data_IF_999771397357
#
_entry.id   IF_999771397357
#
_cell.length_a   1.000
_cell.length_b   1.000
_cell.length_c   1.000
_cell.angle_alpha   90.00
_cell.angle_beta   90.00
_cell.angle_gamma   90.00
#
_symmetry.space_group_name_H-M   'P 1'
#
loop_
_entity.id
_entity.type
_entity.pdbx_description
1 polymer ?
#
# COMPACT_ATOMS: atom_id res chain seq x y z
N UNK A 1 -30.41 -18.70 -15.22
CA UNK A 1 -29.24 -18.38 -16.37
C UNK A 1 -29.08 -17.63 -17.04
N UNK A 2 -27.45 -16.90 -16.55
CA UNK A 2 -26.78 -15.75 -16.78
C UNK A 2 -25.34 -16.40 -17.47
N UNK A 3 -25.27 -15.93 -18.66
CA UNK A 3 -23.50 -16.24 -19.06
C UNK A 3 -23.28 -14.83 -18.95
N UNK A 4 -21.79 -14.29 -18.94
CA UNK A 4 -21.39 -13.20 -19.44
C UNK A 4 -20.69 -12.92 -20.63
N UNK A 5 -20.51 -11.86 -21.61
CA UNK A 5 -19.77 -11.27 -22.38
C UNK A 5 -18.68 -11.60 -21.72
N UNK A 6 -17.21 -12.91 -22.51
CA UNK A 6 -16.22 -12.40 -22.11
C UNK A 6 -15.53 -11.65 -23.77
N UNK A 7 -14.63 -10.91 -23.12
CA UNK A 7 -14.18 -9.68 -24.30
C UNK A 7 -12.33 -9.99 -24.19
N UNK A 8 -11.81 -10.62 -24.64
CA UNK A 8 -10.19 -10.96 -24.95
C UNK A 8 -10.08 -11.42 -26.23
N UNK A 9 -9.59 -10.31 -27.18
CA UNK A 9 -9.35 -10.89 -28.63
C UNK A 9 -7.76 -10.12 -28.69
N UNK A 10 -7.10 -11.36 -28.04
CA UNK A 10 -5.66 -11.25 -28.36
C UNK A 10 -4.97 -11.44 -29.61
N UNK A 11 -4.87 -10.98 -30.65
CA UNK A 11 -4.00 -11.77 -32.02
C UNK A 11 -2.80 -11.27 -32.12
N UNK A 12 -1.95 -12.57 -31.29
CA UNK A 12 -0.37 -12.57 -31.58
C UNK A 12 0.00 -13.01 -33.08
N UNK A 13 1.03 -12.20 -33.08
CA UNK A 13 1.72 -12.44 -34.39
C UNK A 13 3.06 -12.93 -34.64
N UNK A 14 3.28 -13.78 -33.88
CA UNK A 14 4.97 -14.49 -33.94
C UNK A 14 4.88 -15.29 -35.31
N UNK A 15 5.75 -14.92 -35.88
CA UNK A 15 6.25 -15.81 -37.49
C UNK A 15 7.45 -15.62 -38.02
N UNK A 16 8.33 -16.08 -37.25
CA UNK A 16 10.16 -15.76 -37.89
C UNK A 16 10.14 -16.50 -39.29
N UNK A 17 10.71 -16.54 -40.66
CA UNK A 17 11.28 -17.43 -41.24
C UNK A 17 12.41 -16.60 -42.22
N UNK A 18 13.46 -17.32 -42.39
CA UNK A 18 14.61 -17.31 -43.58
C UNK A 18 14.60 -17.42 -45.01
N UNK A 19 14.82 -16.68 -45.45
CA UNK A 19 15.28 -16.85 -47.10
C UNK A 19 16.31 -15.97 -48.10
N UNK A 20 17.26 -15.90 -47.74
CA UNK A 20 18.03 -15.92 -48.85
C UNK A 20 18.27 -15.04 -50.40
N UNK A 21 19.65 -14.57 -50.27
CA UNK A 21 19.92 -14.13 -52.01
C UNK A 21 20.71 -13.07 -52.61
N UNK A 22 21.16 -12.00 -52.49
CA UNK A 22 21.82 -10.81 -53.39
C UNK A 22 21.65 -10.09 -54.38
N UNK A 23 22.40 -8.58 -54.21
CA UNK A 23 23.52 -8.43 -55.76
C UNK A 23 24.05 -6.89 -55.38
N UNK A 24 25.32 -6.80 -54.83
CA UNK A 24 26.13 -6.11 -55.84
C UNK A 24 25.80 -4.73 -56.12
N UNK A 25 26.26 -3.68 -55.71
CA UNK A 25 27.74 -3.50 -56.13
C UNK A 25 28.59 -2.31 -55.27
N UNK A 26 30.05 -2.35 -55.08
CA UNK A 26 31.29 -1.38 -54.80
C UNK A 26 31.64 -1.09 -55.90
N UNK A 27 32.10 0.29 -56.06
CA UNK A 27 32.81 1.15 -57.25
C UNK A 27 33.59 1.55 -56.06
N UNK A 28 35.18 1.44 -55.40
CA UNK A 28 35.89 1.58 -56.10
C UNK A 28 36.44 3.03 -56.64
N UNK A 29 37.63 3.10 -55.39
CA UNK A 29 38.48 4.75 -55.73
C UNK A 29 39.70 4.38 -55.98
N UNK A 30 40.16 4.86 -57.08
CA UNK A 30 41.82 3.93 -57.67
C UNK A 30 42.41 5.23 -57.25
N UNK A 31 43.43 5.09 -56.37
CA UNK A 31 45.00 5.44 -56.92
C UNK A 31 45.47 6.69 -57.36
N UNK A 32 45.81 7.47 -56.32
CA UNK A 32 46.55 8.84 -56.80
C UNK A 32 47.97 8.46 -57.21
N UNK A 33 48.40 7.99 -58.70
CA UNK A 33 49.67 7.74 -58.58
C UNK A 33 50.69 9.31 -58.55
N UNK A 34 51.63 9.01 -57.90
CA UNK A 34 52.44 10.35 -57.67
C UNK A 34 53.52 10.47 -58.59
N UNK A 35 53.29 11.74 -59.04
CA UNK A 35 54.81 12.17 -59.78
C UNK A 35 55.69 11.16 -59.83
N UNK A 36 56.54 11.53 -61.23
CA UNK A 36 58.22 12.01 -61.85
C UNK A 36 58.12 11.21 -62.89
N UNK A 37 58.20 12.01 -64.23
CA UNK A 37 58.74 11.69 -65.24
C UNK A 37 60.38 13.17 -64.88
N UNK A 38 61.36 12.04 -64.78
CA UNK A 38 62.90 13.08 -65.03
C UNK A 38 62.99 13.16 -66.35
N UNK A 39 62.30 14.21 -66.71
CA UNK A 39 62.77 15.12 -68.54
C UNK A 39 64.27 15.04 -68.79
N UNK A 40 65.10 14.49 -68.09
CA UNK A 40 66.68 14.55 -68.28
C UNK A 40 67.26 13.19 -67.88
N UNK A 41 66.98 12.00 -68.19
CA UNK A 41 67.83 10.96 -67.85
C UNK A 41 68.87 11.10 -69.25
N UNK A 42 69.95 11.89 -68.87
CA UNK A 42 71.58 11.76 -69.96
C UNK A 42 71.51 10.58 -70.16
N UNK A 43 72.03 9.99 -71.15
CA UNK A 43 73.48 9.60 -71.56
C UNK A 43 73.68 8.63 -72.58
N UNK A 44 74.55 8.80 -73.85
CA UNK A 44 75.88 8.65 -74.06
C UNK A 44 75.20 6.23 -74.33
N UNK A 45 75.53 6.64 -75.59
CA UNK A 45 76.54 5.24 -76.21
C UNK A 45 76.62 5.75 -78.04
N UNK A 46 78.05 6.08 -77.95
CA UNK A 46 79.28 5.56 -77.77
C UNK A 46 79.48 4.58 -78.66
N UNK A 47 80.01 5.15 -80.28
CA UNK A 47 80.59 4.18 -80.99
C UNK A 47 81.33 5.60 -81.50
N UNK A 48 82.88 5.55 -80.96
CA UNK A 48 83.64 4.43 -81.68
C UNK A 48 83.74 3.72 -82.71
N UNK A 49 83.88 4.21 -83.98
CA UNK A 49 84.69 4.33 -84.62
C UNK A 49 85.73 3.21 -85.13
N UNK A 50 85.41 2.08 -85.06
CA UNK A 50 86.23 1.10 -85.84
C UNK A 50 85.76 -0.30 -86.49
N UNK A 51 85.84 -0.34 -87.54
CA UNK A 51 85.86 -1.24 -88.31
C UNK A 51 84.42 -1.77 -88.52
N UNK A 52 83.66 -0.83 -89.94
CA UNK A 52 83.62 -1.49 -91.09
C UNK A 52 82.77 -2.48 -91.20
N UNK A 53 81.59 -2.92 -90.59
CA UNK A 53 80.91 -3.68 -90.78
C UNK A 53 79.71 -3.26 -91.27
N UNK A 54 78.88 -3.17 -92.66
CA UNK A 54 77.96 -2.23 -92.65
C UNK A 54 76.33 -2.26 -91.62
N UNK A 55 76.78 -3.27 -91.26
CA UNK A 55 75.46 -3.15 -90.02
C UNK A 55 75.18 -2.38 -88.59
N UNK A 56 76.49 -2.30 -87.84
CA UNK A 56 76.90 -1.59 -86.71
C UNK A 56 76.48 -0.26 -86.69
N UNK A 57 77.45 0.22 -87.48
CA UNK A 57 77.08 1.85 -87.67
C UNK A 57 75.62 2.20 -88.16
N UNK A 58 75.13 1.16 -88.77
CA UNK A 58 73.88 1.29 -89.12
C UNK A 58 72.75 1.18 -88.14
N UNK A 59 72.92 0.08 -87.47
CA UNK A 59 71.84 -0.06 -86.44
C UNK A 59 71.88 1.34 -85.32
N UNK A 60 73.07 2.02 -85.21
CA UNK A 60 72.89 3.01 -84.25
C UNK A 60 72.70 4.60 -84.92
N UNK A 61 72.71 4.70 -85.95
CA UNK A 61 72.57 5.71 -86.88
C UNK A 61 70.62 5.42 -87.17
N UNK A 62 70.39 4.27 -87.16
CA UNK A 62 68.98 4.04 -87.04
C UNK A 62 68.11 4.17 -85.55
N UNK A 63 68.84 3.81 -84.30
CA UNK A 63 68.30 4.11 -83.32
C UNK A 63 68.20 5.85 -82.83
N UNK A 64 69.38 6.32 -83.19
CA UNK A 64 69.41 7.52 -83.09
C UNK A 64 68.35 8.24 -83.91
N UNK A 65 68.32 7.91 -85.21
CA UNK A 65 67.20 8.44 -85.98
C UNK A 65 65.62 8.31 -85.34
N UNK A 66 65.37 7.53 -84.53
CA UNK A 66 64.02 7.13 -83.71
C UNK A 66 64.16 7.65 -82.77
N UNK A 67 65.28 7.59 -81.69
CA UNK A 67 65.34 8.56 -80.75
C UNK A 67 65.09 10.33 -81.11
N UNK A 68 65.77 10.36 -82.27
CA UNK A 68 65.56 11.77 -82.29
C UNK A 68 64.41 12.27 -83.10
N UNK A 69 63.70 11.30 -83.84
CA UNK A 69 62.02 11.56 -84.32
C UNK A 69 61.04 11.59 -83.36
N UNK A 70 61.06 10.70 -81.80
CA UNK A 70 60.60 10.47 -80.99
C UNK A 70 60.74 11.53 -80.00
N UNK A 71 61.97 12.37 -79.76
CA UNK A 71 61.99 13.38 -79.20
C UNK A 71 61.18 14.47 -80.33
N UNK A 72 61.12 14.53 -81.37
CA UNK A 72 60.86 15.93 -81.94
C UNK A 72 59.51 15.46 -82.16
N UNK A 73 58.71 14.54 -82.11
CA UNK A 73 57.06 14.13 -81.82
C UNK A 73 56.64 14.70 -79.75
N UNK A 74 57.61 14.62 -79.52
CA UNK A 74 57.10 14.55 -77.83
C UNK A 74 57.59 16.27 -77.79
N UNK A 75 58.58 17.13 -78.16
CA UNK A 75 58.69 18.05 -78.54
C UNK A 75 57.08 18.89 -79.13
N UNK A 76 56.57 18.28 -80.54
CA UNK A 76 55.75 18.51 -80.85
C UNK A 76 53.96 18.87 -80.00
N UNK A 77 54.08 17.08 -78.99
CA UNK A 77 53.16 17.19 -78.20
C UNK A 77 52.92 18.50 -77.32
N UNK A 78 54.65 18.51 -76.46
CA UNK A 78 54.59 19.74 -75.58
C UNK A 78 54.17 20.73 -76.20
N UNK A 79 54.76 21.47 -77.27
CA UNK A 79 54.45 22.73 -78.59
C UNK A 79 52.75 22.60 -78.14
N UNK A 80 52.21 21.78 -78.60
CA UNK A 80 50.67 21.79 -79.11
C UNK A 80 50.09 22.10 -77.19
N UNK A 81 50.43 21.25 -76.17
CA UNK A 81 49.91 21.40 -74.57
C UNK A 81 50.23 23.08 -74.65
N UNK A 82 51.44 23.47 -74.58
CA UNK A 82 52.18 24.98 -74.08
C UNK A 82 50.84 25.41 -74.92
N UNK A 83 50.67 25.91 -76.37
CA UNK A 83 49.84 26.59 -77.16
C UNK A 83 48.15 26.31 -76.50
N UNK A 84 47.50 25.36 -76.48
CA UNK A 84 46.39 24.87 -75.55
C UNK A 84 46.12 25.53 -73.90
N UNK A 85 47.11 25.85 -73.34
CA UNK A 85 47.76 26.41 -72.04
C UNK A 85 47.36 27.83 -72.16
N UNK A 86 48.52 28.35 -73.27
CA UNK A 86 47.93 29.78 -73.80
C UNK A 86 46.83 30.34 -74.15
N UNK A 87 46.24 29.16 -74.63
CA UNK A 87 44.94 29.57 -75.08
C UNK A 87 44.24 29.92 -73.82
N UNK A 88 43.99 28.46 -73.28
CA UNK A 88 43.06 28.53 -72.13
C UNK A 88 43.58 30.02 -70.54
N UNK A 89 44.45 30.47 -70.63
CA UNK A 89 44.51 31.71 -69.80
C UNK A 89 44.51 32.71 -70.66
N UNK A 90 44.16 32.64 -71.82
CA UNK A 90 43.88 33.94 -72.74
C UNK A 90 42.45 34.02 -72.71
N UNK A 91 41.96 32.64 -72.65
CA UNK A 91 40.29 32.75 -71.81
C UNK A 91 39.90 33.28 -70.47
N UNK A 92 40.67 32.84 -69.54
CA UNK A 92 40.36 33.02 -68.68
C UNK A 92 40.79 34.78 -68.03
N UNK A 93 41.34 35.41 -68.84
CA UNK A 93 42.14 36.68 -69.00
C UNK A 93 40.68 37.60 -69.74
N UNK A 94 40.03 37.11 -70.53
CA UNK A 94 39.18 37.71 -71.73
C UNK A 94 37.59 37.38 -70.57
N UNK A 95 37.45 36.48 -70.04
CA UNK A 95 36.32 36.47 -69.24
C UNK A 95 36.65 37.07 -68.13
N UNK A 96 37.28 37.77 -67.14
CA UNK A 96 38.26 38.13 -65.97
C UNK A 96 37.78 39.87 -66.63
N UNK A 97 38.33 40.20 -67.94
CA UNK A 97 38.22 41.40 -68.20
C UNK A 97 36.79 42.01 -68.49
N UNK A 98 35.83 41.27 -68.56
CA UNK A 98 34.79 41.40 -69.61
C UNK A 98 33.53 41.31 -68.05
N UNK A 99 33.89 40.65 -67.12
CA UNK A 99 33.53 40.78 -65.67
C UNK A 99 33.50 42.05 -64.93
N UNK A 100 32.35 42.64 -64.27
CA UNK A 100 31.98 43.79 -63.60
C UNK A 100 32.62 44.03 -62.23
N UNK A 101 33.41 43.07 -61.49
CA UNK A 101 34.13 43.17 -60.50
C UNK A 101 35.53 44.13 -60.41
N UNK A 102 36.38 44.07 -61.31
CA UNK A 102 37.34 44.78 -61.69
C UNK A 102 37.08 45.81 -62.55
N UNK A 103 37.60 47.05 -61.91
CA UNK A 103 37.38 48.40 -62.56
C UNK A 103 38.23 48.52 -63.60
N UNK A 104 37.86 49.33 -65.18
CA UNK A 104 38.15 49.10 -66.31
C UNK A 104 39.75 49.49 -66.04
N UNK A 105 40.60 48.87 -66.54
CA UNK A 105 42.39 49.29 -66.49
C UNK A 105 43.26 49.24 -65.02
N UNK A 106 42.20 48.42 -64.10
CA UNK A 106 43.32 47.70 -62.96
C UNK A 106 44.11 46.04 -63.44
N UNK A 107 44.91 46.15 -62.94
CA UNK A 107 45.54 44.33 -63.06
C UNK A 107 44.64 43.60 -61.54
N UNK A 108 43.62 42.63 -62.20
CA UNK A 108 43.31 41.98 -61.13
C UNK A 108 44.64 41.05 -60.14
N UNK A 109 44.41 41.88 -58.95
CA UNK A 109 45.76 41.18 -57.75
C UNK A 109 45.14 39.61 -57.48
N UNK A 110 45.68 38.89 -57.55
CA UNK A 110 45.79 37.28 -57.03
C UNK A 110 44.53 37.51 -55.53
N UNK A 111 44.92 38.03 -54.86
CA UNK A 111 44.01 37.56 -53.04
C UNK A 111 42.98 38.48 -53.65
N UNK A 112 42.72 39.64 -54.10
CA UNK A 112 41.20 40.39 -54.73
C UNK A 112 40.23 39.12 -55.26
N UNK A 113 40.74 38.43 -56.08
CA UNK A 113 40.28 37.51 -56.69
C UNK A 113 39.59 36.80 -56.05
N UNK A 114 40.48 36.18 -55.04
CA UNK A 114 40.18 35.20 -53.93
C UNK A 114 39.24 35.39 -53.35
N UNK A 115 39.66 36.50 -52.48
CA UNK A 115 38.45 37.28 -51.84
C UNK A 115 36.92 36.90 -52.14
N UNK A 116 37.35 38.21 -53.72
CA UNK A 116 35.65 37.84 -54.20
C UNK A 116 35.43 36.39 -54.62
N UNK A 117 36.24 36.02 -54.91
CA UNK A 117 35.41 34.03 -55.18
C UNK A 117 34.78 33.62 -53.71
N UNK A 118 35.62 33.45 -52.56
CA UNK A 118 34.85 33.41 -51.06
C UNK A 118 33.83 34.28 -51.03
N UNK A 119 33.54 35.09 -51.12
CA UNK A 119 32.38 36.26 -50.66
C UNK A 119 31.34 35.45 -51.76
N UNK A 120 31.63 35.34 -52.93
CA UNK A 120 30.52 34.50 -53.86
C UNK A 120 29.83 33.37 -53.32
N UNK A 121 31.06 32.44 -52.81
CA UNK A 121 30.70 31.25 -52.07
C UNK A 121 30.10 31.09 -50.72
N UNK A 122 30.40 31.77 -50.30
CA UNK A 122 29.45 32.23 -48.92
C UNK A 122 28.46 32.93 -49.25
N UNK A 123 27.90 33.82 -50.44
CA UNK A 123 27.07 34.20 -50.22
C UNK A 123 25.88 33.09 -51.45
N UNK A 124 26.89 31.91 -52.20
CA UNK A 124 25.61 30.85 -52.70
C UNK A 124 25.17 29.96 -51.70
N UNK A 125 26.23 29.95 -50.86
CA UNK A 125 25.71 28.98 -49.18
C UNK A 125 24.40 29.35 -48.99
N UNK A 126 24.51 30.66 -48.45
CA UNK A 126 23.38 32.09 -47.68
C UNK A 126 22.36 31.87 -48.42
N UNK A 127 22.23 32.14 -50.21
CA UNK A 127 20.84 31.40 -50.95
C UNK A 127 20.46 30.48 -50.90
N UNK A 128 21.10 29.73 -50.53
CA UNK A 128 20.84 27.93 -50.73
C UNK A 128 20.47 27.99 -49.08
N UNK A 129 20.58 28.07 -48.29
CA UNK A 129 20.32 28.07 -46.62
C UNK A 129 18.48 28.57 -46.90
N UNK A 130 18.37 29.94 -47.60
CA UNK A 130 17.00 30.50 -47.59
C UNK A 130 16.33 29.81 -48.33
N UNK A 131 16.84 28.82 -49.51
CA UNK A 131 16.26 28.65 -50.42
C UNK A 131 15.63 27.39 -49.88
N UNK A 132 16.47 26.53 -49.32
CA UNK A 132 15.81 26.01 -48.18
C UNK A 132 15.07 25.33 -47.10
N UNK A 133 15.24 26.80 -46.16
CA UNK A 133 14.42 27.44 -45.21
C UNK A 133 13.21 28.08 -46.37
N UNK A 134 13.00 28.11 -47.33
CA UNK A 134 11.62 28.44 -48.29
C UNK A 134 10.82 27.30 -48.33
N UNK A 135 11.43 26.40 -48.80
CA UNK A 135 10.99 24.86 -49.31
C UNK A 135 10.59 24.02 -48.60
N UNK A 136 10.95 24.08 -46.99
CA UNK A 136 10.36 24.06 -45.79
C UNK A 136 9.59 24.38 -44.89
N UNK A 137 9.31 25.80 -45.51
CA UNK A 137 7.98 26.54 -45.12
C UNK A 137 6.95 25.89 -45.81
N UNK A 138 7.32 25.74 -47.31
CA UNK A 138 6.64 25.51 -48.43
C UNK A 138 5.79 24.48 -48.13
N UNK A 139 6.58 23.46 -47.50
CA UNK A 139 5.98 22.31 -47.26
C UNK A 139 5.37 22.12 -46.15
N UNK A 140 5.71 22.74 -45.22
CA UNK A 140 4.84 23.25 -44.02
C UNK A 140 3.32 23.66 -44.28
N UNK A 141 3.24 24.62 -45.54
CA UNK A 141 1.95 25.18 -45.53
C UNK A 141 1.32 23.64 -46.81
N UNK A 142 1.78 23.60 -47.21
CA UNK A 142 1.33 22.18 -48.15
C UNK A 142 0.05 21.60 -47.09
N UNK A 143 1.38 20.84 -46.44
CA UNK A 143 0.12 20.43 -45.16
C UNK A 143 -0.59 20.35 -44.13
N UNK A 144 -0.23 21.76 -43.98
CA UNK A 144 -1.62 22.59 -43.13
C UNK A 144 -2.72 22.98 -44.09
N UNK A 145 -2.81 23.47 -45.34
CA UNK A 145 -3.73 23.47 -46.33
C UNK A 145 -4.45 22.20 -46.10
N UNK A 146 -3.46 20.97 -46.29
CA UNK A 146 -4.46 19.77 -46.60
C UNK A 146 -4.89 19.22 -45.54
N UNK A 147 -4.45 19.69 -44.38
CA UNK A 147 -4.89 19.42 -42.95
C UNK A 147 -6.76 20.15 -43.01
N UNK A 148 -6.57 21.63 -42.99
CA UNK A 148 -7.43 22.86 -43.58
C UNK A 148 -9.08 21.71 -44.45
N UNK A 149 -8.01 21.44 -45.53
CA UNK A 149 -9.54 20.75 -46.52
C UNK A 149 -9.62 19.66 -46.10
N UNK A 150 -9.47 18.74 -45.27
CA UNK A 150 -9.93 17.64 -44.66
C UNK A 150 -11.17 17.66 -43.55
N UNK A 151 -10.51 19.15 -42.71
CA UNK A 151 -11.62 19.38 -41.61
C UNK A 151 -12.74 20.50 -42.23
N UNK A 152 -12.80 20.98 -43.40
CA UNK A 152 -13.57 21.60 -44.33
C UNK A 152 -14.35 20.28 -44.55
N UNK A 153 -14.12 19.19 -45.39
CA UNK A 153 -14.80 18.30 -45.57
C UNK A 153 -15.45 17.28 -44.64
N UNK A 154 -15.21 16.96 -43.10
CA UNK A 154 -15.67 16.59 -42.14
C UNK A 154 -16.90 17.17 -41.47
N UNK A 155 -16.26 18.96 -41.74
CA UNK A 155 -17.56 19.86 -40.98
C UNK A 155 -18.63 19.65 -42.20
N UNK A 156 -18.64 19.95 -43.87
CA UNK A 156 -19.80 19.28 -44.23
C UNK A 156 -20.60 18.09 -44.49
N UNK A 157 -19.90 17.13 -43.94
CA UNK A 157 -20.29 15.78 -43.84
C UNK A 157 -21.75 16.16 -42.68
N UNK A 158 -21.05 16.42 -41.54
CA UNK A 158 -21.62 16.38 -40.13
C UNK A 158 -22.75 17.97 -40.59
N UNK A 159 -22.91 18.65 -40.99
CA UNK A 159 -23.61 19.24 -42.08
C UNK A 159 -24.75 18.36 -42.88
N UNK A 160 -24.54 17.77 -43.33
CA UNK A 160 -25.53 17.08 -44.36
C UNK A 160 -25.97 15.98 -43.51
N UNK A 161 -25.58 15.16 -42.51
CA UNK A 161 -25.63 14.57 -41.71
C UNK A 161 -26.65 15.04 -40.68
N UNK A 162 -26.76 16.53 -40.07
CA UNK A 162 -27.52 16.72 -38.88
C UNK A 162 -28.69 17.57 -40.01
N UNK A 163 -28.36 17.86 -41.17
CA UNK A 163 -29.61 18.36 -42.13
C UNK A 163 -30.60 17.46 -42.39
N UNK A 164 -30.02 15.68 -42.59
CA UNK A 164 -30.84 14.86 -42.94
C UNK A 164 -31.47 14.38 -41.38
N UNK A 165 -31.28 14.30 -40.43
CA UNK A 165 -31.24 14.18 -39.11
C UNK A 165 -32.55 14.96 -38.48
N UNK A 166 -32.57 16.54 -38.96
CA UNK A 166 -33.37 18.01 -38.65
C UNK A 166 -34.65 18.06 -40.13
N UNK A 167 -34.43 16.89 -40.88
CA UNK A 167 -35.65 16.84 -42.05
C UNK A 167 -36.37 15.60 -41.50
N UNK A 168 -37.52 15.85 -40.73
CA UNK A 168 -38.70 14.28 -40.81
C UNK A 168 -38.87 13.65 -41.23
N UNK A 169 -38.73 12.38 -41.91
CA UNK A 169 -39.42 11.64 -43.11
C UNK A 169 -40.66 12.51 -43.38
N UNK A 170 -41.44 12.59 -42.69
CA UNK A 170 -43.26 12.53 -43.17
C UNK A 170 -43.09 14.61 -43.09
N UNK A 171 -44.19 15.10 -43.91
CA UNK A 171 -44.27 15.98 -43.68
C UNK A 171 -45.51 16.23 -42.29
N UNK A 172 -45.83 15.51 -41.74
CA UNK A 172 -46.75 15.54 -40.80
C UNK A 172 -46.10 15.93 -39.69
N UNK A 173 -44.97 14.71 -39.34
CA UNK A 173 -43.98 15.36 -38.20
C UNK A 173 -43.56 16.72 -38.00
N UNK A 174 -42.94 17.01 -39.67
CA UNK A 174 -42.58 18.63 -40.32
C UNK A 174 -44.02 19.68 -39.35
N UNK A 175 -45.33 19.40 -40.42
CA UNK A 175 -46.34 20.14 -39.39
C UNK A 175 -46.53 20.48 -37.89
N UNK A 176 -46.03 18.83 -37.35
CA UNK A 176 -46.54 18.59 -36.00
C UNK A 176 -45.12 19.81 -34.90
N UNK A 177 -44.09 19.41 -35.41
CA UNK A 177 -42.78 19.87 -34.81
C UNK A 177 -42.79 21.64 -34.76
N UNK A 178 -43.76 22.26 -35.84
CA UNK A 178 -43.75 23.59 -36.29
C UNK A 178 -45.10 24.17 -35.56
N UNK A 179 -46.01 23.21 -35.07
CA UNK A 179 -47.03 23.83 -34.79
C UNK A 179 -46.60 24.45 -32.98
N UNK A 180 -47.12 25.54 -32.83
CA UNK A 180 -46.92 26.27 -31.57
C UNK A 180 -47.88 25.31 -30.23
N UNK A 181 -48.41 24.89 -30.18
CA UNK A 181 -49.27 24.38 -28.96
C UNK A 181 -48.25 23.01 -28.64
N UNK A 182 -48.08 22.11 -29.80
CA UNK A 182 -47.30 21.03 -29.47
C UNK A 182 -45.87 21.36 -29.38
N UNK A 183 -45.29 22.30 -29.62
CA UNK A 183 -43.90 23.24 -28.66
C UNK A 183 -44.51 22.65 -27.09
N UNK A 184 -45.17 23.82 -27.05
CA UNK A 184 -46.10 24.16 -25.76
C UNK A 184 -45.98 22.72 -24.61
N UNK A 185 -47.21 21.71 -25.10
CA UNK A 185 -47.16 20.51 -24.86
C UNK A 185 -45.60 19.81 -24.00
N UNK A 186 -44.84 19.82 -25.44
CA UNK A 186 -43.57 19.60 -25.35
C UNK A 186 -42.53 20.17 -24.02
N UNK A 187 -42.68 21.20 -24.08
CA UNK A 187 -41.73 21.90 -22.81
C UNK A 187 -42.50 21.56 -21.81
N UNK A 188 -43.57 21.79 -21.72
CA UNK A 188 -45.06 21.28 -19.74
C UNK A 188 -44.43 20.00 -19.76
N UNK A 189 -44.33 19.06 -20.71
CA UNK A 189 -44.42 17.63 -20.70
C UNK A 189 -42.40 17.27 -19.97
N UNK A 190 -41.71 18.09 -20.60
CA UNK A 190 -39.96 18.58 -20.65
C UNK A 190 -39.99 19.23 -18.73
N UNK A 191 -40.52 20.23 -18.63
CA UNK A 191 -40.66 20.44 -17.34
C UNK A 191 -41.48 19.55 -16.33
N UNK A 192 -42.06 18.87 -16.41
CA UNK A 192 -43.06 17.65 -15.53
C UNK A 192 -42.55 16.85 -15.43
N UNK A 193 -41.09 15.83 -16.11
CA UNK A 193 -40.30 14.95 -16.14
C UNK A 193 -38.94 15.71 -15.17
N UNK A 194 -38.68 16.73 -15.42
CA UNK A 194 -37.82 17.50 -14.80
C UNK A 194 -37.82 17.59 -13.15
N UNK A 195 -39.12 18.21 -12.90
CA UNK A 195 -39.67 18.09 -11.56
C UNK A 195 -39.65 16.95 -10.83
N UNK A 196 -40.76 15.89 -11.89
CA UNK A 196 -40.55 14.63 -10.98
C UNK A 196 -39.19 13.51 -10.84
N UNK A 197 -38.18 14.04 -11.90
CA UNK A 197 -36.81 13.30 -11.61
C UNK A 197 -36.16 14.48 -10.25
N UNK A 198 -36.16 15.94 -10.00
CA UNK A 198 -35.74 16.26 -8.74
C UNK A 198 -36.19 15.57 -7.73
N UNK A 199 -38.04 15.60 -7.72
CA UNK A 199 -38.80 14.75 -6.60
C UNK A 199 -38.53 13.66 -6.13
N UNK A 200 -37.62 12.58 -7.35
CA UNK A 200 -36.98 11.32 -7.33
C UNK A 200 -35.92 11.27 -6.22
N UNK A 201 -34.90 12.34 -6.98
CA UNK A 201 -33.68 12.39 -6.15
C UNK A 201 -33.88 12.96 -4.26
N UNK A 202 -34.54 14.01 -4.10
CA UNK A 202 -35.26 14.35 -2.71
C UNK A 202 -35.92 12.79 -2.05
N UNK A 203 -36.28 12.45 -2.74
CA UNK A 203 -37.24 11.00 -1.90
C UNK A 203 -36.26 10.19 -1.33
N UNK A 204 -35.06 9.81 -2.47
CA UNK A 204 -33.97 9.11 -2.85
C UNK A 204 -33.02 9.56 -1.68
N UNK A 205 -32.55 10.74 -1.85
CA UNK A 205 -32.00 11.26 -0.38
C UNK A 205 -32.34 11.21 1.13
N UNK A 206 -33.75 11.04 1.13
CA UNK A 206 -34.54 11.47 2.35
C UNK A 206 -34.51 10.04 2.79
N UNK A 207 -34.46 8.69 1.78
CA UNK A 207 -34.47 7.55 1.77
C UNK A 207 -32.97 6.87 2.27
N UNK A 208 -32.14 7.79 2.25
CA UNK A 208 -30.61 7.29 2.34
C UNK A 208 -30.44 7.78 3.85
N UNK A 209 -31.18 9.17 3.79
CA UNK A 209 -30.73 9.87 5.70
C UNK A 209 -31.75 9.07 6.22
N UNK A 210 -32.90 8.10 5.91
CA UNK A 210 -33.59 7.87 7.41
C UNK A 210 -33.10 6.41 7.15
N UNK A 211 -32.63 6.02 6.15
CA UNK A 211 -32.19 4.53 6.22
C UNK A 211 -30.86 4.32 7.24
N UNK A 212 -30.62 3.86 8.09
CA UNK A 212 -29.83 3.52 9.08
C UNK A 212 -28.54 3.03 8.44
N UNK A 213 -27.33 3.68 8.37
CA UNK A 213 -26.21 2.56 7.65
C UNK A 213 -25.60 2.47 9.14
N UNK A 214 -24.81 1.59 9.42
CA UNK A 214 -24.14 1.30 10.33
C UNK A 214 -22.70 2.03 10.59
N UNK A 215 -22.73 2.38 9.21
CA UNK A 215 -21.43 2.80 8.70
C UNK A 215 -21.23 4.25 8.91
N UNK A 216 -22.57 4.91 8.76
CA UNK A 216 -22.66 6.25 9.16
C UNK A 216 -22.24 6.75 9.79
N UNK A 217 -21.73 8.34 10.38
CA UNK A 217 -21.18 8.62 11.96
C UNK A 217 -22.84 8.73 12.54
N UNK A 218 -23.87 8.65 12.28
CA UNK A 218 -24.70 8.59 13.54
C UNK A 218 -24.97 6.88 13.45
N UNK A 219 -25.17 6.40 12.23
CA UNK A 219 -25.22 4.71 12.74
C UNK A 219 -23.78 3.95 13.91
N UNK A 220 -22.58 4.70 13.60
CA UNK A 220 -21.56 4.07 14.59
C UNK A 220 -22.34 4.40 15.80
N UNK A 221 -22.04 5.55 16.13
CA UNK A 221 -22.78 6.31 17.40
C UNK A 221 -24.13 5.82 18.04
N UNK A 222 -25.02 5.13 17.53
CA UNK A 222 -25.91 4.57 18.12
C UNK A 222 -25.95 2.87 18.27
N UNK A 223 -24.73 2.10 17.57
CA UNK A 223 -24.36 1.58 17.76
C UNK A 223 -23.24 1.21 18.94
N UNK A 224 -22.63 1.73 19.11
CA UNK A 224 -21.67 1.66 20.42
C UNK A 224 -23.04 2.39 21.71
N UNK A 225 -23.49 2.71 21.69
CA UNK A 225 -24.73 3.56 22.75
C UNK A 225 -24.96 1.75 22.49
N UNK A 226 -25.23 1.19 21.71
CA UNK A 226 -26.49 0.21 21.92
C UNK A 226 -25.67 -0.97 22.32
N UNK A 227 -23.87 -1.09 22.17
CA UNK A 227 -22.79 -2.06 22.49
C UNK A 227 -22.93 -2.03 23.78
N UNK A 228 -22.82 -0.09 24.29
CA UNK A 228 -22.68 0.10 25.89
C UNK A 228 -24.18 -0.26 26.69
N UNK A 229 -25.00 0.21 26.70
CA UNK A 229 -26.53 -0.88 26.88
C UNK A 229 -26.41 -1.88 26.96
N UNK A 230 -25.97 -2.75 26.08
CA UNK A 230 -25.63 -4.21 26.36
C UNK A 230 -24.60 -4.59 27.28
N UNK A 231 -23.97 -3.81 27.10
CA UNK A 231 -22.81 -4.44 28.02
C UNK A 231 -23.06 -4.38 29.63
N UNK A 232 -23.94 -2.87 29.93
CA UNK A 232 -24.06 -2.36 31.42
C UNK A 232 -25.87 -3.40 31.62
N UNK A 233 -26.46 -3.68 30.99
CA UNK A 233 -27.10 -4.74 30.97
C UNK A 233 -27.13 -6.33 31.60
N UNK A 234 -25.88 -6.74 31.15
CA UNK A 234 -25.15 -8.14 31.45
C UNK A 234 -24.83 -7.88 32.66
N UNK A 235 -24.15 -6.65 32.81
CA UNK A 235 -23.46 -5.82 34.37
C UNK A 235 -24.08 -6.28 35.63
N UNK A 236 -25.91 -5.42 35.40
CA UNK A 236 -26.46 -5.21 35.81
C UNK A 236 -26.90 -7.23 35.98
N UNK A 237 -27.25 -7.54 35.36
CA UNK A 237 -27.53 -9.26 35.22
C UNK A 237 -26.78 -9.93 35.83
N UNK A 238 -25.71 -9.66 36.15
CA UNK A 238 -24.41 -10.25 36.49
C UNK A 238 -24.24 -9.79 38.15
N UNK A 239 -24.59 -8.76 38.19
CA UNK A 239 -24.28 -8.46 39.87
C UNK A 239 -25.96 -8.70 40.56
N UNK A 240 -26.58 -8.92 39.73
CA UNK A 240 -27.94 -9.10 40.63
C UNK A 240 -28.24 -10.87 40.87
N UNK A 241 -27.58 -11.24 39.83
CA UNK A 241 -27.33 -12.82 40.08
C UNK A 241 -26.07 -13.18 40.52
N UNK A 242 -25.08 -12.53 40.67
CA UNK A 242 -23.70 -13.03 41.90
C UNK A 242 -23.95 -12.59 43.21
N UNK A 243 -24.54 -11.48 43.35
CA UNK A 243 -24.31 -10.45 44.64
C UNK A 243 -25.56 -10.96 45.47
N UNK A 244 -26.75 -11.66 44.95
CA UNK A 244 -28.07 -12.26 45.92
C UNK A 244 -27.41 -13.49 46.39
N UNK A 245 -26.34 -14.37 45.71
CA UNK A 245 -25.80 -15.58 45.60
C UNK A 245 -25.06 -15.80 46.39
N UNK A 246 -23.96 -14.98 46.27
CA UNK A 246 -23.23 -14.74 47.46
C UNK A 246 -22.93 -14.02 48.61
N UNK A 247 -24.27 -13.24 48.99
CA UNK A 247 -25.01 -12.40 50.01
C UNK A 247 -25.94 -14.21 51.19
N UNK A 248 -26.63 -14.80 50.04
CA UNK A 248 -26.82 -15.89 50.98
C UNK A 248 -25.88 -17.19 51.29
N UNK A 249 -25.01 -16.82 50.03
CA UNK A 249 -23.88 -17.88 50.34
C UNK A 249 -22.71 -17.93 51.64
N UNK A 250 -22.72 -16.40 51.86
CA UNK A 250 -21.77 -16.13 53.37
C UNK A 250 -23.03 -16.01 54.62
N UNK A 251 -23.93 -15.72 54.38
CA UNK A 251 -24.93 -16.19 55.65
C UNK A 251 -25.27 -17.63 55.77
N UNK A 252 -25.39 -18.78 54.94
CA UNK A 252 -25.23 -19.84 54.88
C UNK A 252 -24.06 -20.47 55.57
N UNK A 253 -22.87 -19.64 55.31
CA UNK A 253 -21.35 -20.00 56.07
C UNK A 253 -21.14 -19.59 57.45
N UNK A 254 -22.14 -18.77 58.07
CA UNK A 254 -22.82 -17.85 59.16
C UNK A 254 -23.11 -18.78 59.87
N UNK A 255 -24.24 -19.05 59.18
CA UNK A 255 -25.24 -19.86 60.01
C UNK A 255 -24.81 -21.30 60.11
N UNK A 256 -23.48 -21.96 59.52
CA UNK A 256 -22.77 -23.30 59.81
C UNK A 256 -22.09 -23.27 61.01
N UNK A 257 -21.45 -22.38 60.65
CA UNK A 257 -20.39 -21.97 61.97
C UNK A 257 -21.36 -21.64 63.06
N UNK A 258 -22.24 -21.14 63.13
CA UNK A 258 -23.14 -20.80 64.16
C UNK A 258 -23.52 -22.22 65.27
N UNK A 259 -24.07 -23.11 64.25
CA UNK A 259 -24.79 -24.24 64.31
C UNK A 259 -23.21 -25.03 64.65
N UNK A 260 -22.05 -25.02 64.34
CA UNK A 260 -21.42 -25.77 64.91
C UNK A 260 -20.81 -25.39 66.15
N UNK A 261 -20.60 -24.22 66.56
CA UNK A 261 -20.28 -23.71 67.67
C UNK A 261 -21.43 -24.06 68.82
N UNK A 262 -22.87 -24.26 68.61
CA UNK A 262 -23.69 -24.77 69.39
C UNK A 262 -23.92 -26.42 69.79
N UNK A 263 -23.30 -26.86 68.69
CA UNK A 263 -23.08 -28.02 68.94
C UNK A 263 -21.63 -28.36 70.13
N UNK A 264 -20.92 -27.79 69.86
CA UNK A 264 -19.58 -27.82 70.41
C UNK A 264 -20.05 -27.54 71.95
N UNK A 265 -20.75 -26.39 71.86
CA UNK A 265 -21.02 -26.35 73.51
C UNK A 265 -22.62 -27.28 74.15
N UNK A 266 -22.86 -27.86 73.64
CA UNK A 266 -23.94 -29.09 73.79
C UNK A 266 -23.03 -30.16 74.17
N UNK A 267 -22.20 -30.66 73.64
CA UNK A 267 -21.36 -31.51 73.67
C UNK A 267 -20.27 -31.53 74.85
N UNK A 268 -20.11 -29.84 75.35
CA UNK A 268 -19.66 -29.94 76.44
C UNK A 268 -19.63 -29.85 77.46
N UNK A 269 -21.43 -29.31 77.34
CA UNK A 269 -22.26 -29.37 78.52
C UNK A 269 -22.58 -31.10 78.84
N UNK A 270 -22.66 -31.88 77.77
CA UNK A 270 -23.07 -33.48 77.89
C UNK A 270 -21.92 -33.98 78.97
N UNK A 271 -20.57 -33.47 78.44
CA UNK A 271 -19.52 -33.98 79.11
C UNK A 271 -19.58 -33.13 80.58
N UNK A 272 -19.78 -32.23 80.86
CA UNK A 272 -20.01 -31.66 82.37
C UNK A 272 -20.95 -32.64 82.81
N UNK A 273 -22.31 -32.90 82.44
CA UNK A 273 -23.36 -33.33 82.96
C UNK A 273 -22.73 -35.23 83.63
N UNK A 274 -21.73 -35.56 82.53
CA UNK A 274 -21.56 -36.61 82.75
C UNK A 274 -20.48 -36.84 83.78
N UNK A 275 -19.88 -35.79 84.31
CA UNK A 275 -18.77 -35.77 84.92
C UNK A 275 -19.11 -35.59 86.57
N UNK A 276 -20.33 -34.75 86.55
CA UNK A 276 -21.12 -34.68 87.73
C UNK A 276 -22.32 -35.96 87.99
N UNK A 277 -22.41 -36.85 87.16
CA UNK A 277 -23.12 -37.98 87.52
C UNK A 277 -22.45 -38.65 88.16
N UNK A 278 -20.96 -38.76 87.05
CA UNK A 278 -19.49 -39.90 88.25
C UNK A 278 -19.70 -39.28 89.51
N UNK A 279 -19.63 -38.07 89.73
CA UNK A 279 -19.10 -37.57 91.21
C UNK A 279 -20.12 -37.88 92.04
N UNK A 280 -21.73 -37.68 91.38
CA UNK A 280 -22.96 -38.18 92.44
C UNK A 280 -22.65 -39.57 92.64
N UNK A 281 -22.17 -40.25 91.74
CA UNK A 281 -22.72 -42.15 92.09
C UNK A 281 -21.12 -42.05 93.28
N UNK A 282 -19.86 -41.56 93.19
CA UNK A 282 -18.91 -41.65 93.59
C UNK A 282 -19.38 -41.34 94.96
N UNK A 283 -20.08 -39.76 95.21
CA UNK A 283 -20.49 -39.85 96.59
C UNK A 283 -21.32 -40.37 96.95
N UNK A 284 -22.61 -41.13 96.30
CA UNK A 284 -23.82 -42.01 97.15
C UNK A 284 -23.14 -43.28 97.57
N UNK A 285 -21.43 -43.57 96.91
CA UNK A 285 -21.17 -44.85 97.22
C UNK A 285 -20.31 -44.76 98.91
N UNK A 286 -19.92 -43.26 98.75
CA UNK A 286 -19.00 -43.02 100.11
C UNK A 286 -20.44 -42.97 100.80
N UNK A 287 -21.40 -42.34 100.84
CA UNK A 287 -22.42 -41.97 101.89
C UNK A 287 -22.92 -43.43 102.40
N UNK A 288 -23.02 -44.27 101.51
CA UNK A 288 -23.15 -46.09 101.50
C UNK A 288 -22.31 -46.36 103.11
N UNK A 289 -21.20 -46.38 102.26
CA UNK A 289 -20.35 -46.68 103.48
C UNK A 289 -20.03 -46.24 104.56
N UNK A 290 -20.23 -44.91 104.71
CA UNK A 290 -20.02 -44.33 105.71
C UNK A 290 -21.42 -44.48 106.71
N UNK A 291 -22.83 -44.96 105.96
CA UNK A 291 -23.85 -45.36 106.78
C UNK A 291 -23.38 -46.85 107.58
N UNK A 292 -22.89 -47.59 107.21
CA UNK A 292 -22.09 -49.29 107.33
C UNK A 292 -21.88 -48.67 108.41
N UNK A 293 -20.31 -47.81 108.48
CA UNK A 293 -19.55 -47.71 109.71
C UNK A 293 -20.39 -46.77 110.78
N UNK A 294 -21.17 -46.26 110.59
CA UNK A 294 -22.35 -45.49 111.45
C UNK A 294 -23.31 -46.59 112.26
N UNK A 295 -23.86 -47.65 111.56
CA UNK A 295 -24.37 -48.72 111.90
C UNK A 295 -23.30 -49.72 112.97
N UNK A 296 -22.22 -49.94 112.15
CA UNK A 296 -21.04 -50.26 112.80
C UNK A 296 -20.53 -49.88 114.32
N UNK A 297 -20.57 -48.73 114.28
CA UNK A 297 -20.44 -47.66 115.58
C UNK A 297 -21.29 -47.83 116.54
N UNK A 298 -22.47 -47.72 116.05
CA UNK A 298 -23.95 -47.83 116.90
C UNK A 298 -24.40 -49.36 117.28
N UNK A 299 -23.80 -50.34 117.16
CA UNK A 299 -23.89 -51.67 117.47
C UNK A 299 -22.75 -51.40 119.00
N UNK A 300 -21.55 -51.36 118.60
CA UNK A 300 -20.21 -51.11 119.38
C UNK A 300 -20.81 -50.26 120.81
N UNK A 301 -21.10 -49.05 120.75
CA UNK A 301 -22.06 -48.08 121.33
C UNK A 301 -23.02 -48.53 122.23
N UNK A 302 -23.70 -49.60 121.50
CA UNK A 302 -24.83 -50.56 122.34
C UNK A 302 -24.47 -51.77 123.03
N UNK A 303 -22.91 -51.99 122.67
CA UNK A 303 -22.17 -53.39 123.29
C UNK A 303 -21.51 -52.66 124.68
N UNK A 304 -20.62 -51.68 124.09
CA UNK A 304 -20.37 -50.85 125.19
C UNK A 304 -21.15 -50.37 126.63
N UNK A 305 -22.50 -49.42 125.86
CA UNK A 305 -23.47 -49.57 127.29
C UNK A 305 -23.61 -50.80 127.84
N UNK A 306 -24.20 -51.68 127.48
CA UNK A 306 -24.58 -52.71 127.98
C UNK A 306 -23.56 -53.48 128.94
N UNK A 307 -22.38 -53.34 128.19
CA UNK A 307 -20.95 -53.91 129.40
C UNK A 307 -20.63 -52.83 130.33
N UNK A 308 -20.78 -51.38 130.74
CA UNK A 308 -20.63 -50.77 131.55
C UNK A 308 -22.00 -50.65 132.09
N UNK A 309 -23.08 -51.08 131.53
CA UNK A 309 -24.39 -51.10 132.77
C UNK A 309 -24.16 -52.47 133.71
N UNK A 310 -23.28 -53.53 133.66
CA UNK A 310 -23.03 -54.85 133.71
C UNK A 310 -21.73 -54.29 134.60
N UNK A 311 -21.00 -53.56 134.66
CA UNK A 311 -19.97 -52.95 135.32
C UNK A 311 -20.39 -52.40 136.43
N UNK A 312 -21.17 -50.88 136.26
CA UNK A 312 -21.58 -50.06 137.04
C UNK A 312 -22.41 -51.35 138.17
N UNK A 313 -23.19 -52.48 138.12
CA UNK A 313 -23.91 -53.46 138.39
C UNK A 313 -22.74 -54.05 139.70
N UNK A 314 -21.56 -54.13 139.47
CA UNK A 314 -20.40 -54.78 140.15
C UNK A 314 -20.25 -53.94 141.18
N UNK A 315 -20.28 -52.46 141.28
CA UNK A 315 -19.79 -51.33 142.20
C UNK A 315 -20.43 -50.18 142.15
N UNK A 316 -21.80 -50.44 143.21
CA UNK A 316 -22.37 -49.73 143.50
C UNK A 316 -22.22 -49.37 145.15
N UNK A 317 -23.06 -48.52 146.08
CA UNK A 317 -23.44 -47.52 145.60
C UNK A 317 -22.77 -45.85 146.24
N UNK A 318 -23.31 -44.82 145.79
CA UNK A 318 -24.26 -43.96 146.33
C UNK A 318 -24.56 -42.39 145.24
N UNK A 319 -26.17 -42.54 145.09
CA UNK A 319 -26.87 -41.38 145.44
C UNK A 319 -26.82 -40.16 144.67
N UNK A 320 -27.72 -39.48 144.26
CA UNK A 320 -28.39 -38.38 143.95
C UNK A 320 -29.44 -38.14 142.87
N UNK A 321 -30.32 -37.99 143.26
CA UNK A 321 -31.65 -37.53 142.13
C UNK A 321 -31.62 -36.08 142.28
N UNK A 322 -31.60 -35.09 141.23
CA UNK A 322 -31.87 -33.81 141.45
C UNK A 322 -32.17 -33.17 139.61
N UNK A 323 -33.86 -32.90 139.39
CA UNK A 323 -34.41 -31.89 138.44
C UNK A 323 -34.74 -32.00 137.31
N UNK A 324 -35.49 -32.41 137.06
CA UNK A 324 -36.17 -32.01 135.16
C UNK A 324 -37.40 -30.84 135.41
N UNK A 325 -37.69 -30.35 134.84
CA UNK A 325 -37.44 -29.77 133.20
C UNK A 325 -38.22 -28.34 133.03
N UNK A 326 -37.27 -27.72 132.42
CA UNK A 326 -37.57 -26.10 131.73
C UNK A 326 -37.22 -26.65 129.92
N UNK A 327 -37.97 -25.94 129.02
CA UNK A 327 -37.99 -26.11 127.84
C UNK A 327 -38.71 -25.00 127.44
N UNK A 328 -37.96 -23.90 126.98
CA UNK A 328 -38.26 -22.55 126.02
C UNK A 328 -38.05 -22.71 124.86
N UNK A 329 -39.35 -22.25 124.28
CA UNK A 329 -39.20 -20.55 122.85
C UNK A 329 -38.02 -20.69 122.07
N UNK A 330 -38.50 -20.20 121.30
CA UNK A 330 -38.07 -19.22 120.23
C UNK A 330 -37.17 -19.29 119.58
N UNK A 331 -36.53 -19.15 117.96
CA UNK A 331 -37.47 -17.83 117.22
C UNK A 331 -36.36 -17.99 115.83
N UNK A 332 -37.18 -17.18 115.08
CA UNK A 332 -36.32 -16.80 113.93
C UNK A 332 -35.64 -17.32 112.57
N UNK A 333 -36.41 -17.19 111.57
CA UNK A 333 -36.56 -15.78 110.41
C UNK A 333 -35.17 -15.84 109.75
N UNK A 334 -34.97 -15.85 108.26
CA UNK A 334 -35.18 -15.08 107.49
C UNK A 334 -35.24 -14.62 105.91
N UNK A 335 -35.98 -14.23 105.40
CA UNK A 335 -35.92 -12.96 104.03
C UNK A 335 -34.71 -13.43 103.12
N UNK A 336 -34.40 -13.30 102.04
CA UNK A 336 -35.26 -12.61 100.41
C UNK A 336 -35.15 -12.95 99.94
N UNK A 337 -35.54 -11.97 98.26
CA UNK A 337 -35.36 -11.83 97.01
C UNK A 337 -34.65 -12.39 96.02
N UNK A 338 -35.84 -12.31 94.54
CA UNK A 338 -35.23 -11.22 93.71
C UNK A 338 -34.51 -12.74 92.29
N UNK A 339 -34.82 -12.86 90.98
CA UNK A 339 -35.45 -11.96 90.52
C UNK A 339 -35.40 -12.50 88.60
N UNK A 340 -36.46 -12.61 87.69
CA UNK A 340 -36.14 -12.24 86.31
C UNK A 340 -35.35 -12.88 85.56
N UNK A 341 -35.83 -13.94 83.96
CA UNK A 341 -34.75 -13.63 83.68
C UNK A 341 -35.68 -14.28 81.91
N UNK A 342 -35.21 -13.50 80.76
CA UNK A 342 -36.11 -13.53 79.63
C UNK A 342 -35.90 -14.47 78.68
#
# INVERSE_FOLDING_TARGET
MASPNHLDDEDDFGGDFSGTRRSGTKRSFGELDDEKEDIFGSKKGNIKLDETAPGAATGTILSLRESLKNCEETLATCQSELEAAKSEIQKWHSSFQKEPFISPGTTPEPGVVVNYFQNLRSSEELLQEQLEKAKKKEAAFLVNIAKRDQEIAELKSCVRDLRVQLKPPSMQARKLLLDPAIHEEFTRLKNLVEEKDKKVKELQDNIAEVNFTPQSKNGKMLMAKCKTLQEENEEIGKQANEGKMHDMAMKLALQKSQNAELKNHLEGLCKQIEGLTNDVEISNEMVYLLQEKLEERDIDIRRLKKELEQRNIEEEPHNKTIMEEDKRSSDDKFATIEEVLS
#
